data_IF_979350072859
#
_entry.id   IF_979350072859
#
_cell.length_a   1.000
_cell.length_b   1.000
_cell.length_c   1.000
_cell.angle_alpha   90.00
_cell.angle_beta   90.00
_cell.angle_gamma   90.00
#
_symmetry.space_group_name_H-M   'P 1'
#
loop_
_entity.id
_entity.type
_entity.pdbx_description
1 polymer ?
#
# COMPACT_ATOMS: atom_id res chain seq x y z
N UNK A 1 -14.43 -3.78 -1.85
CA UNK A 1 -14.32 -2.39 -1.96
C UNK A 1 -14.76 -1.10 -1.34
N UNK A 2 -16.59 -1.30 -1.02
CA UNK A 2 -17.18 -0.23 -0.72
C UNK A 2 -16.40 -0.43 0.95
N UNK A 3 -16.78 -1.47 1.58
CA UNK A 3 -16.38 -1.96 3.39
C UNK A 3 -14.72 -1.02 3.26
N UNK A 4 -13.49 -0.98 2.37
CA UNK A 4 -12.40 -0.69 2.85
C UNK A 4 -12.40 0.84 2.16
N UNK A 5 -13.21 1.24 1.84
CA UNK A 5 -13.48 2.64 1.63
C UNK A 5 -14.17 3.31 3.03
N UNK A 6 -15.30 2.57 3.62
CA UNK A 6 -15.89 3.07 4.77
C UNK A 6 -14.65 2.74 6.13
N UNK A 7 -13.76 1.99 5.78
CA UNK A 7 -12.81 1.84 6.94
C UNK A 7 -11.60 2.95 7.06
N UNK A 8 -11.02 3.55 5.87
CA UNK A 8 -10.20 4.70 5.45
C UNK A 8 -11.41 5.82 5.50
N UNK A 9 -12.23 6.04 5.70
CA UNK A 9 -13.27 7.29 5.95
C UNK A 9 -13.37 7.13 7.48
N UNK A 10 -13.75 6.07 8.01
CA UNK A 10 -14.09 5.91 9.40
C UNK A 10 -12.64 6.36 10.38
N UNK A 11 -11.18 5.61 9.90
CA UNK A 11 -10.19 6.20 10.59
C UNK A 11 -9.80 7.71 10.06
N UNK A 12 -10.05 8.48 8.93
CA UNK A 12 -9.99 9.80 8.97
C UNK A 12 -11.09 10.90 9.09
N UNK A 13 -11.91 10.49 9.76
CA UNK A 13 -12.84 11.17 10.16
C UNK A 13 -12.73 12.53 10.75
N UNK A 14 -13.13 13.98 11.08
CA UNK A 14 -12.23 14.55 12.25
C UNK A 14 -13.17 14.84 13.64
N UNK A 15 -13.78 13.65 14.09
CA UNK A 15 -14.83 13.48 15.02
C UNK A 15 -14.56 11.73 15.20
N UNK A 16 -13.28 11.17 14.58
CA UNK A 16 -13.42 9.81 15.46
C UNK A 16 -12.52 10.47 17.01
N UNK A 17 -13.11 9.43 18.37
CA UNK A 17 -12.97 9.72 19.94
C UNK A 17 -11.30 9.10 19.88
N UNK A 18 -10.92 8.46 19.19
CA UNK A 18 -9.50 8.11 19.17
C UNK A 18 -8.54 8.83 18.26
N UNK A 19 -8.46 9.70 17.90
CA UNK A 19 -7.78 11.02 17.40
C UNK A 19 -7.54 11.94 18.07
N UNK A 20 -6.51 11.51 19.63
CA UNK A 20 -6.67 12.86 20.90
C UNK A 20 -5.08 13.37 20.62
N UNK A 21 -4.12 12.58 19.69
CA UNK A 21 -3.28 13.49 19.35
C UNK A 21 -2.48 14.03 18.44
N UNK A 22 -3.59 14.87 17.46
CA UNK A 22 -3.71 15.76 16.69
C UNK A 22 -3.91 16.82 17.23
N UNK A 23 -4.60 17.58 18.37
CA UNK A 23 -5.00 18.68 19.08
C UNK A 23 -3.71 19.66 19.41
N UNK A 24 -2.43 18.34 20.07
CA UNK A 24 -1.75 19.19 20.85
C UNK A 24 -0.50 19.86 20.34
N UNK A 25 -0.44 19.25 18.66
CA UNK A 25 1.05 19.66 18.21
C UNK A 25 0.72 21.09 17.26
N UNK A 26 -0.38 22.03 17.67
CA UNK A 26 -1.40 23.09 16.61
C UNK A 26 -1.17 24.19 17.77
N UNK A 27 -0.73 24.40 19.03
CA UNK A 27 -1.04 25.09 19.89
C UNK A 27 0.58 25.84 20.06
N UNK A 28 1.79 25.83 19.91
CA UNK A 28 3.18 26.50 20.17
C UNK A 28 4.00 27.09 19.06
N UNK A 29 3.76 27.65 17.93
CA UNK A 29 4.17 27.98 16.95
C UNK A 29 3.10 29.95 16.99
N UNK A 30 3.60 30.85 17.83
CA UNK A 30 3.47 31.85 17.71
C UNK A 30 4.30 32.19 16.89
N UNK A 31 3.75 33.24 15.81
CA UNK A 31 4.32 33.89 14.88
C UNK A 31 5.55 34.84 14.77
N UNK A 32 6.40 34.78 13.60
CA UNK A 32 7.42 35.90 13.44
C UNK A 32 6.93 36.29 11.93
N UNK A 33 6.23 37.32 11.64
CA UNK A 33 6.41 38.13 10.58
C UNK A 33 7.17 37.53 9.44
N UNK A 34 6.88 36.73 8.03
CA UNK A 34 7.67 37.12 7.37
C UNK A 34 6.65 37.92 5.83
N UNK A 35 7.50 38.37 5.17
CA UNK A 35 7.01 39.49 4.15
C UNK A 35 6.54 38.59 3.02
N UNK A 36 5.05 39.18 2.66
CA UNK A 36 4.27 38.15 1.53
C UNK A 36 5.29 38.45 0.26
N UNK A 37 5.22 37.25 -0.54
CA UNK A 37 6.01 37.23 -2.08
C UNK A 37 4.72 37.71 -2.64
N UNK A 38 5.21 38.38 -3.71
CA UNK A 38 4.44 39.54 -4.42
C UNK A 38 3.99 38.00 -6.02
N UNK A 39 2.94 38.31 -6.09
CA UNK A 39 2.54 37.22 -7.00
C UNK A 39 3.11 37.08 -8.53
N UNK A 40 3.53 35.87 -8.88
CA UNK A 40 4.32 35.29 -9.99
C UNK A 40 3.18 34.55 -10.62
N UNK A 41 3.30 35.27 -11.89
CA UNK A 41 2.28 34.39 -12.53
C UNK A 41 2.05 32.57 -12.84
N UNK A 42 1.01 32.61 -12.69
CA UNK A 42 0.20 31.45 -12.63
C UNK A 42 -0.27 31.03 -13.73
N UNK A 43 1.65 30.67 -14.85
CA UNK A 43 1.15 29.53 -16.42
C UNK A 43 0.80 27.97 -15.92
N UNK A 44 -0.21 28.25 -15.88
CA UNK A 44 -1.23 27.09 -15.87
C UNK A 44 -0.86 26.30 -17.16
N UNK A 45 0.49 25.66 -16.61
CA UNK A 45 1.05 23.95 -17.63
C UNK A 45 -0.24 23.61 -17.48
N UNK A 46 -1.24 23.68 -18.23
CA UNK A 46 -2.14 22.59 -18.98
C UNK A 46 -1.56 21.21 -19.35
N UNK A 47 -1.39 20.44 -18.63
CA UNK A 47 -1.28 18.84 -18.54
C UNK A 47 -2.25 18.55 -19.61
N UNK A 48 -2.35 18.49 -20.74
CA UNK A 48 -2.99 18.16 -21.65
C UNK A 48 -3.16 16.40 -20.93
N UNK A 49 -4.57 16.27 -20.66
CA UNK A 49 -5.43 15.13 -20.13
C UNK A 49 -5.60 14.08 -21.64
N UNK A 50 -4.04 13.56 -21.66
CA UNK A 50 -4.44 12.10 -23.08
C UNK A 50 -4.68 11.05 -21.76
N UNK A 51 -6.14 11.28 -22.02
CA UNK A 51 -6.99 10.21 -21.44
C UNK A 51 -6.82 9.06 -22.20
N UNK A 52 -5.49 8.23 -21.56
CA UNK A 52 -5.09 7.06 -21.49
C UNK A 52 -6.66 6.22 -21.00
N UNK A 53 -7.11 5.46 -21.80
CA UNK A 53 -8.18 4.28 -21.43
C UNK A 53 -7.48 3.57 -20.75
N UNK A 54 -7.08 3.61 -19.25
CA UNK A 54 -6.75 2.58 -18.90
C UNK A 54 -8.33 1.28 -18.97
N UNK A 55 -7.91 0.46 -19.25
CA UNK A 55 -8.78 -0.52 -19.30
C UNK A 55 -9.33 -0.82 -18.46
N UNK A 56 -10.74 -1.38 -18.33
CA UNK A 56 -10.93 -2.01 -16.92
C UNK A 56 -10.57 -2.96 -16.00
N UNK A 57 -9.66 -2.79 -14.67
CA UNK A 57 -9.22 -3.73 -14.29
C UNK A 57 -10.09 -4.44 -13.25
N UNK A 58 -9.28 -5.62 -13.98
CA UNK A 58 -10.22 -6.67 -13.19
C UNK A 58 -9.67 -6.99 -11.43
N UNK A 59 -10.19 -7.38 -10.87
CA UNK A 59 -9.53 -7.57 -9.16
C UNK A 59 -10.11 -8.71 -9.29
N UNK A 60 -9.24 -9.50 -8.60
CA UNK A 60 -9.18 -11.29 -7.74
C UNK A 60 -9.45 -11.23 -6.41
N UNK A 61 -10.37 -11.67 -5.74
CA UNK A 61 -10.34 -12.23 -4.37
C UNK A 61 -9.70 -13.53 -4.08
N UNK A 62 -8.95 -14.15 -4.19
CA UNK A 62 -7.91 -15.63 -3.60
C UNK A 62 -8.72 -16.14 -2.09
N UNK A 63 -9.52 -16.65 -2.30
CA UNK A 63 -10.33 -17.57 -1.40
C UNK A 63 -9.72 -19.07 -1.19
N UNK A 64 -9.68 -19.35 -2.24
CA UNK A 64 -9.54 -21.02 -2.56
C UNK A 64 -8.00 -21.55 -2.56
N UNK A 65 -7.52 -22.60 -2.30
CA UNK A 65 -6.33 -23.19 -2.66
C UNK A 65 -6.14 -22.99 -4.25
N UNK A 66 -7.34 -23.61 -4.47
CA UNK A 66 -7.39 -23.21 -6.55
C UNK A 66 -6.29 -22.30 -7.05
N UNK A 67 -7.25 -21.03 -6.63
CA UNK A 67 -6.80 -19.90 -6.88
C UNK A 67 -5.56 -19.29 -6.55
N UNK A 68 -5.18 -19.74 -5.05
CA UNK A 68 -3.94 -19.25 -4.42
C UNK A 68 -2.91 -20.20 -5.92
N UNK A 69 -3.12 -21.62 -6.11
CA UNK A 69 -2.03 -22.16 -7.13
C UNK A 69 -2.03 -21.73 -8.54
N UNK A 70 -3.00 -21.00 -9.11
CA UNK A 70 -2.65 -20.25 -10.21
C UNK A 70 -2.29 -19.05 -9.80
N UNK A 71 -2.49 -18.38 -8.87
CA UNK A 71 -1.47 -17.28 -8.40
C UNK A 71 -0.22 -17.26 -8.00
N UNK A 72 0.00 -18.50 -7.32
CA UNK A 72 1.49 -18.88 -7.04
C UNK A 72 1.89 -19.17 -8.14
N UNK A 73 1.45 -20.31 -9.06
CA UNK A 73 1.99 -20.22 -10.55
C UNK A 73 2.98 -19.14 -11.54
N UNK A 74 2.02 -18.21 -11.34
CA UNK A 74 1.86 -16.85 -12.30
C UNK A 74 3.06 -15.86 -11.33
N UNK A 75 3.10 -16.23 -9.95
CA UNK A 75 4.41 -15.19 -9.10
C UNK A 75 5.77 -16.08 -9.30
N UNK A 76 5.68 -17.55 -9.67
CA UNK A 76 6.82 -17.83 -10.27
C UNK A 76 7.39 -17.95 -11.23
N UNK A 77 6.82 -17.46 -12.07
CA UNK A 77 7.15 -17.29 -13.84
C UNK A 77 7.35 -15.26 -13.64
N UNK A 78 6.57 -14.78 -13.30
CA UNK A 78 6.47 -13.40 -13.46
C UNK A 78 8.11 -13.01 -12.97
N UNK A 79 8.65 -11.86 -13.41
CA UNK A 79 10.13 -11.00 -13.04
C UNK A 79 10.28 -9.75 -12.47
N UNK A 80 8.49 -9.27 -12.39
CA UNK A 80 8.29 -8.08 -11.52
C UNK A 80 6.78 -8.12 -11.24
N UNK A 81 6.42 -7.52 -10.23
CA UNK A 81 5.14 -7.10 -9.71
C UNK A 81 5.13 -6.42 -8.44
N UNK A 82 4.14 -5.94 -8.21
CA UNK A 82 3.72 -4.59 -7.01
C UNK A 82 3.02 -5.57 -6.37
N UNK A 83 3.70 -5.16 -5.30
CA UNK A 83 3.08 -5.96 -3.85
C UNK A 83 2.98 -4.81 -2.60
N UNK A 84 1.87 -5.09 -1.83
CA UNK A 84 1.49 -4.44 -0.62
C UNK A 84 0.94 -5.08 -0.12
N UNK A 85 0.99 -4.72 1.47
CA UNK A 85 0.58 -5.60 2.82
C UNK A 85 -0.62 -5.39 3.64
N UNK A 86 -1.42 -5.69 3.73
CA UNK A 86 -3.00 -5.10 4.98
C UNK A 86 -2.40 -5.47 6.07
N UNK A 87 -2.04 -4.96 7.34
CA UNK A 87 -2.03 -4.91 8.55
C UNK A 87 -3.13 -4.41 9.63
N UNK A 88 -2.65 -5.70 10.80
CA UNK A 88 -3.38 -4.96 11.86
C UNK A 88 -2.91 -3.61 12.90
N UNK A 89 -1.88 -3.01 12.15
CA UNK A 89 -1.35 -1.41 13.04
C UNK A 89 -0.51 -1.01 11.82
N UNK A 90 -0.23 0.67 12.55
CA UNK A 90 0.58 1.29 11.71
C UNK A 90 1.97 0.96 12.14
N UNK A 91 2.18 0.55 13.51
CA UNK A 91 3.38 0.35 13.80
C UNK A 91 4.06 -0.93 13.27
N UNK A 92 4.93 -0.87 12.61
CA UNK A 92 5.17 -2.17 11.88
C UNK A 92 5.94 -3.09 12.90
N UNK A 93 6.38 -2.82 14.46
CA UNK A 93 7.10 -2.91 15.24
C UNK A 93 6.44 -4.50 15.52
N UNK A 94 5.02 -4.49 15.54
CA UNK A 94 3.62 -5.51 16.17
C UNK A 94 2.73 -5.38 15.13
N UNK A 95 2.85 -5.18 14.01
CA UNK A 95 2.11 -5.10 12.62
C UNK A 95 1.63 -6.50 12.45
N UNK A 96 0.58 -7.28 12.16
CA UNK A 96 0.68 -8.63 11.90
C UNK A 96 0.23 -8.80 10.17
N UNK A 97 0.14 -9.36 9.21
CA UNK A 97 -0.66 -9.47 8.19
C UNK A 97 -1.72 -10.14 8.05
N UNK A 98 -2.28 -9.71 7.96
CA UNK A 98 -3.95 -9.58 7.67
C UNK A 98 -4.34 -9.86 6.22
N UNK A 99 -3.65 -9.96 5.23
CA UNK A 99 -3.80 -9.91 3.92
C UNK A 99 -2.59 -9.29 2.88
N UNK A 100 -2.45 -9.48 1.98
CA UNK A 100 -1.71 -8.44 0.87
C UNK A 100 -2.03 -8.69 -0.59
N UNK A 101 -1.69 -7.96 -1.51
CA UNK A 101 -2.32 -7.76 -2.78
C UNK A 101 -0.78 -8.01 -3.53
N UNK A 102 -1.29 -8.27 -5.32
CA UNK A 102 -0.41 -8.22 -6.18
C UNK A 102 -0.69 -7.97 -7.31
N UNK A 103 -0.06 -7.12 -8.13
CA UNK A 103 -0.31 -6.90 -9.30
C UNK A 103 0.77 -7.15 -10.53
N UNK A 104 0.71 -7.70 -12.00
CA UNK A 104 1.78 -7.88 -12.75
C UNK A 104 1.58 -6.71 -13.56
N UNK A 105 0.37 -6.02 -13.85
CA UNK A 105 0.12 -4.99 -14.44
C UNK A 105 -1.27 -4.14 -14.06
N UNK A 106 -1.46 -3.59 -15.36
CA UNK A 106 -2.36 -2.03 -14.85
C UNK A 106 -4.07 -2.82 -15.00
N UNK A 107 -4.50 -3.93 -15.38
CA UNK A 107 -5.32 -4.72 -15.54
C UNK A 107 -5.82 -5.75 -14.35
N UNK A 108 -4.65 -6.30 -14.12
CA UNK A 108 -4.77 -7.36 -12.90
C UNK A 108 -4.63 -7.30 -11.38
N UNK A 109 -5.51 -6.87 -10.53
CA UNK A 109 -4.59 -7.16 -9.62
C UNK A 109 -5.79 -8.35 -8.28
N UNK A 110 -4.84 -8.86 -7.42
CA UNK A 110 -5.36 -10.16 -6.88
C UNK A 110 -5.12 -9.84 -5.17
N UNK A 111 -6.03 -9.75 -4.35
CA UNK A 111 -5.83 -9.28 -2.75
C UNK A 111 -5.98 -11.43 -2.22
N UNK A 112 -5.23 -11.61 -1.64
CA UNK A 112 -5.49 -12.74 -0.70
C UNK A 112 -5.75 -12.25 0.62
N UNK A 113 -6.58 -12.65 1.21
CA UNK A 113 -7.38 -12.29 2.28
C UNK A 113 -6.50 -13.32 3.29
N UNK A 114 -6.02 -13.11 4.98
CA UNK A 114 -5.38 -14.39 5.48
C UNK A 114 -5.87 -14.43 6.62
N UNK A 115 -6.64 -13.10 7.90
CA UNK A 115 -6.24 -12.90 8.64
C UNK A 115 -7.47 -12.26 9.57
N UNK A 116 -8.49 -11.63 8.55
CA UNK A 116 -9.26 -11.21 8.73
C UNK A 116 -10.08 -11.75 9.73
N UNK A 117 -10.84 -10.76 10.82
CA UNK A 117 -11.50 -10.92 11.78
C UNK A 117 -13.05 -10.66 11.91
N UNK A 118 -13.34 -10.10 10.87
CA UNK A 118 -14.82 -8.61 11.03
C UNK A 118 -15.99 -9.97 10.60
N UNK A 119 -17.23 -9.16 11.11
CA UNK A 119 -18.44 -10.07 11.00
C UNK A 119 -18.65 -10.77 9.92
N UNK A 120 -18.72 -12.35 10.02
CA UNK A 120 -19.13 -12.64 8.06
C UNK A 120 -17.77 -12.36 7.26
N UNK A 121 -16.90 -12.05 8.01
CA UNK A 121 -15.68 -12.80 7.28
C UNK A 121 -15.60 -14.45 6.16
N UNK A 122 -15.49 -14.12 5.01
CA UNK A 122 -15.55 -15.08 4.41
C UNK A 122 -14.26 -16.43 5.10
N UNK A 123 -14.18 -18.02 4.64
CA UNK A 123 -13.14 -18.45 4.62
C UNK A 123 -11.86 -18.16 4.14
N UNK A 124 -10.84 -18.45 5.00
CA UNK A 124 -9.48 -17.68 4.66
C UNK A 124 -8.52 -18.54 4.03
N UNK A 125 -7.69 -18.42 3.54
CA UNK A 125 -6.50 -19.50 3.55
C UNK A 125 -5.60 -19.08 4.27
N UNK A 126 -5.15 -20.26 4.78
CA UNK A 126 -3.97 -20.10 6.31
C UNK A 126 -2.72 -19.16 5.85
N UNK A 127 -2.93 -18.52 7.40
CA UNK A 127 -1.87 -17.59 6.53
C UNK A 127 0.13 -18.05 6.57
N UNK A 128 -0.06 -18.72 7.79
CA UNK A 128 1.26 -19.68 7.71
C UNK A 128 2.00 -20.48 6.37
N UNK A 129 0.91 -20.86 6.22
CA UNK A 129 1.41 -21.65 5.22
C UNK A 129 1.15 -20.69 3.60
N UNK A 130 0.44 -19.97 3.49
CA UNK A 130 0.76 -18.91 2.60
C UNK A 130 2.04 -17.90 2.33
N UNK A 131 2.39 -17.64 3.55
CA UNK A 131 3.48 -17.04 3.72
C UNK A 131 4.88 -17.74 3.83
N UNK A 132 4.83 -18.77 4.30
CA UNK A 132 6.00 -19.80 3.80
C UNK A 132 6.07 -20.27 2.45
N UNK A 133 5.02 -20.52 1.72
CA UNK A 133 4.98 -20.80 0.06
C UNK A 133 5.37 -19.58 -0.78
N UNK A 134 5.06 -18.00 -0.43
CA UNK A 134 5.55 -17.00 -0.90
C UNK A 134 6.75 -16.29 -0.77
N UNK A 135 7.51 -16.89 0.51
CA UNK A 135 8.52 -16.69 1.38
C UNK A 135 9.61 -16.54 0.44
N UNK A 136 9.82 -17.55 -0.52
CA UNK A 136 11.33 -18.01 -1.47
C UNK A 136 11.29 -16.83 -2.42
N UNK A 137 9.94 -16.79 -3.27
CA UNK A 137 9.56 -15.47 -3.74
C UNK A 137 9.76 -13.87 -3.45
N UNK A 138 9.64 -13.58 -2.50
CA UNK A 138 10.08 -12.16 -1.95
C UNK A 138 11.08 -11.91 -1.23
N UNK A 139 11.94 -12.74 -1.09
CA UNK A 139 13.49 -13.27 -1.00
C UNK A 139 14.39 -13.41 -2.00
N UNK A 140 13.91 -13.65 -2.95
CA UNK A 140 14.33 -13.57 -4.48
C UNK A 140 14.89 -12.16 -5.09
N UNK A 141 16.00 -11.87 -5.01
CA UNK A 141 16.70 -10.33 -5.50
C UNK A 141 16.47 -10.61 -6.78
N UNK A 142 16.12 -11.63 -7.78
CA UNK A 142 16.07 -11.63 -9.12
C UNK A 142 14.50 -11.18 -9.90
N UNK A 143 13.66 -11.12 -8.37
CA UNK A 143 12.52 -11.08 -9.12
C UNK A 143 11.98 -9.76 -8.13
N UNK A 144 11.81 -8.66 -9.34
CA UNK A 144 11.72 -7.24 -8.77
C UNK A 144 10.15 -6.68 -8.11
N UNK A 145 10.48 -6.39 -6.80
CA UNK A 145 9.25 -5.83 -6.30
C UNK A 145 8.82 -3.99 -6.76
N UNK A 146 7.62 -4.14 -6.90
CA UNK A 146 6.97 -2.85 -6.99
C UNK A 146 6.09 -2.38 -5.53
N UNK A 147 6.56 -1.51 -4.86
CA UNK A 147 5.26 -0.68 -4.00
C UNK A 147 5.14 0.53 -3.64
N UNK A 148 4.82 0.67 -2.65
CA UNK A 148 4.48 2.31 -2.16
C UNK A 148 4.64 2.20 -0.66
N UNK A 149 5.89 3.13 -0.08
CA UNK A 149 6.06 2.34 0.90
C UNK A 149 7.24 1.01 1.42
N UNK A 150 7.67 0.21 0.79
CA UNK A 150 8.28 -0.82 0.77
C UNK A 150 9.09 -1.06 2.11
N UNK A 151 9.41 0.24 2.75
CA UNK A 151 10.28 0.42 3.92
C UNK A 151 9.20 -0.71 4.92
N UNK A 152 8.18 -0.09 5.02
CA UNK A 152 7.01 -0.59 5.97
C UNK A 152 7.19 -1.97 5.80
N UNK A 153 6.41 -2.33 4.32
CA UNK A 153 6.32 -3.80 4.28
C UNK A 153 7.18 -4.80 4.59
N UNK A 154 8.28 -4.67 4.32
CA UNK A 154 9.85 -5.09 4.72
C UNK A 154 9.79 -5.34 6.46
N UNK A 155 8.93 -4.18 7.34
CA UNK A 155 9.55 -4.46 8.72
C UNK A 155 8.29 -5.57 8.71
N UNK A 156 7.33 -5.34 8.43
CA UNK A 156 5.90 -6.29 8.67
C UNK A 156 6.28 -7.59 8.62
N UNK A 157 6.91 -7.90 7.11
CA UNK A 157 7.37 -9.31 6.40
C UNK A 157 8.62 -9.78 7.51
N UNK A 158 9.23 -9.37 8.21
CA UNK A 158 9.96 -9.14 8.92
C UNK A 158 9.80 -9.72 10.54
N UNK A 159 8.55 -9.47 10.92
CA UNK A 159 8.05 -10.06 11.75
C UNK A 159 7.16 -11.32 11.46
N UNK A 160 7.39 -11.52 10.21
CA UNK A 160 6.81 -13.45 10.16
C UNK A 160 8.26 -13.76 9.76
N UNK A 161 9.33 -13.30 9.71
CA UNK A 161 10.58 -14.27 9.19
C UNK A 161 11.25 -14.19 7.53
N UNK A 162 10.44 -13.52 7.16
CA UNK A 162 10.67 -13.08 5.53
C UNK A 162 11.47 -11.97 5.60
N UNK A 163 12.31 -11.99 4.94
CA UNK A 163 13.56 -10.86 4.08
C UNK A 163 13.37 -10.36 2.94
N UNK A 164 12.64 -9.22 2.63
CA UNK A 164 11.69 -8.61 1.53
C UNK A 164 13.23 -8.25 0.53
N UNK A 165 13.44 -8.60 -0.55
CA UNK A 165 14.50 -8.65 -1.24
C UNK A 165 14.00 -8.16 -3.06
N UNK A 166 15.21 -7.88 -4.08
CA UNK A 166 14.98 -7.01 -5.42
C UNK A 166 14.02 -6.38 -5.10
N UNK A 167 14.14 -5.21 -4.10
CA UNK A 167 13.61 -4.10 -4.20
C UNK A 167 13.75 -3.13 -5.19
N UNK A 168 12.80 -3.15 -6.61
CA UNK A 168 12.76 -1.88 -7.78
C UNK A 168 12.54 -1.20 -7.78
N UNK A 169 11.13 -0.18 -7.23
CA UNK A 169 10.92 0.92 -7.45
C UNK A 169 9.96 1.10 -6.03
N UNK A 170 9.86 2.23 -5.75
CA UNK A 170 9.01 2.68 -4.44
C UNK A 170 8.52 3.87 -4.92
N UNK A 171 7.24 4.17 -5.15
CA UNK A 171 5.93 5.08 -5.47
C UNK A 171 6.12 5.97 -4.83
N UNK A 172 6.35 5.69 -3.29
CA UNK A 172 6.27 6.79 -2.75
C UNK A 172 8.06 7.71 -2.64
N UNK A 173 8.45 7.04 -2.76
CA UNK A 173 10.31 7.71 -2.42
C UNK A 173 10.30 8.69 -4.08
N UNK A 174 9.73 7.92 -5.57
CA UNK A 174 9.52 8.66 -6.51
C UNK A 174 8.99 9.70 -6.36
N UNK A 175 7.51 9.96 -5.65
CA UNK A 175 6.73 10.90 -5.30
C UNK A 175 7.90 12.27 -5.22
N UNK A 176 8.26 11.90 -3.94
CA UNK A 176 9.25 12.83 -3.22
C UNK A 176 9.75 13.67 -3.96
N UNK A 177 10.98 12.46 -4.83
CA UNK A 177 12.13 12.81 -5.75
C UNK A 177 11.07 14.05 -6.20
N UNK A 178 10.37 13.35 -6.94
CA UNK A 178 9.54 14.43 -8.10
C UNK A 178 8.77 16.06 -7.46
N UNK A 179 8.99 15.94 -6.56
CA UNK A 179 7.67 16.92 -5.88
C UNK A 179 8.33 17.04 -4.58
N UNK A 180 9.13 17.24 -3.97
CA UNK A 180 9.41 17.24 -2.47
C UNK A 180 8.25 18.11 -1.50
N UNK A 181 7.69 19.13 -2.05
CA UNK A 181 7.19 20.11 -1.64
C UNK A 181 5.00 19.44 -1.69
N UNK A 182 4.77 18.69 -2.75
CA UNK A 182 3.85 17.54 -2.53
C UNK A 182 3.34 17.75 -1.14
N UNK A 183 2.17 18.32 -0.79
CA UNK A 183 1.57 17.84 0.61
C UNK A 183 1.13 16.69 1.15
N UNK A 184 1.02 15.76 0.33
CA UNK A 184 0.59 14.56 0.71
C UNK A 184 1.55 13.11 -1.56
N UNK A 185 2.03 12.27 -0.37
CA UNK A 185 3.51 11.66 -0.80
C UNK A 185 2.06 9.76 -0.84
N UNK A 186 1.03 10.10 -0.10
CA UNK A 186 0.55 8.98 0.05
C UNK A 186 -0.41 8.11 -0.69
N UNK A 187 -0.87 7.41 -0.99
CA UNK A 187 -1.86 6.63 -2.29
C UNK A 187 -3.44 7.60 -1.04
#
# INVERSE_FOLDING_TARGET
ELEFRNQLQSLYHPNNPNNRNYKQATQSITAKAVPEPQEADEQQATLSSDNDQLGEATYHTVLTQEDWDKLFERLNTEKRFAFDTETTSLDYRIAQIVGFSVAFDAEDAYYVPLAHDYENAPEQLNRETILAQIKPILEDDNIQKIGHHLKYDAHVLENHGIQLAGWYFDTMLASYVLNSVATRHGM
#
